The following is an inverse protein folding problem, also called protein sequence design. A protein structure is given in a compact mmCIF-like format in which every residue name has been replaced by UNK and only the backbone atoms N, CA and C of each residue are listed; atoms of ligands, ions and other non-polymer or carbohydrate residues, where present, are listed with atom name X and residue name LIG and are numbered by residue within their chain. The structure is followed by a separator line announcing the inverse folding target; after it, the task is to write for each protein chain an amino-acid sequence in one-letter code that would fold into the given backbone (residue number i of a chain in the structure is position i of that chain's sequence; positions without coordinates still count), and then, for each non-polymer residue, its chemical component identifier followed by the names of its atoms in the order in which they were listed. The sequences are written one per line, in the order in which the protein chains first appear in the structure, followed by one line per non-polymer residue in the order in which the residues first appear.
data_IF_525711179978
#
_entry.id   IF_525711179978
#
_cell.length_a   1.000
_cell.length_b   1.000
_cell.length_c   1.000
_cell.angle_alpha   90.00
_cell.angle_beta   90.00
_cell.angle_gamma   90.00
#
_symmetry.space_group_name_H-M   'P 1'
#
loop_
_entity.id
_entity.type
_entity.pdbx_description
1 polymer ?
#
# COMPACT_ATOMS: atom_id res chain seq x y z
N UNK A 1 -3.86 -14.55 36.74
CA UNK A 1 -3.29 -14.14 34.90
C UNK A 1 -4.57 -14.36 33.92
N UNK A 2 -5.21 -13.22 33.79
CA UNK A 2 -6.07 -13.42 32.32
C UNK A 2 -5.08 -13.07 30.77
N UNK A 3 -5.37 -13.91 29.83
CA UNK A 3 -4.91 -13.81 28.46
C UNK A 3 -5.35 -13.28 27.93
N UNK A 4 -4.98 -11.89 27.09
CA UNK A 4 -5.58 -10.99 26.56
C UNK A 4 -5.78 -11.77 25.11
N UNK A 5 -7.43 -10.80 24.94
CA UNK A 5 -8.27 -10.84 23.74
C UNK A 5 -7.17 -10.79 22.30
N UNK A 6 -7.43 -11.23 21.49
CA UNK A 6 -7.02 -11.23 20.02
C UNK A 6 -7.20 -9.47 19.83
N UNK A 7 -8.35 -9.13 19.95
CA UNK A 7 -8.70 -7.44 20.63
C UNK A 7 -7.96 -6.38 21.03
N UNK A 8 -7.60 -6.99 21.95
CA UNK A 8 -6.18 -6.17 22.79
C UNK A 8 -5.03 -6.29 22.26
N UNK A 9 -4.45 -7.37 21.98
CA UNK A 9 -2.83 -7.97 21.07
C UNK A 9 -2.84 -6.86 19.79
N UNK A 10 -4.03 -7.01 19.07
CA UNK A 10 -4.27 -5.47 17.63
C UNK A 10 -4.11 -4.19 18.01
N UNK A 11 -4.80 -3.64 19.07
CA UNK A 11 -5.28 -2.45 19.70
C UNK A 11 -3.67 -2.04 20.04
N UNK A 12 -3.60 -2.73 20.85
CA UNK A 12 -1.59 -2.46 21.05
C UNK A 12 -0.56 -2.81 20.55
N UNK A 13 -0.66 -3.46 19.33
CA UNK A 13 0.32 -3.06 18.48
C UNK A 13 -0.21 -1.82 17.11
N UNK A 14 -1.35 -1.57 16.99
CA UNK A 14 -1.81 -0.40 16.20
C UNK A 14 -0.62 0.63 17.20
N UNK A 15 -0.81 1.01 18.25
CA UNK A 15 -0.46 1.98 19.13
C UNK A 15 1.11 2.46 18.79
N UNK A 16 1.64 1.05 18.24
CA UNK A 16 3.35 0.90 18.79
C UNK A 16 4.01 0.95 16.95
N UNK A 17 3.32 0.84 16.23
CA UNK A 17 3.30 0.94 14.57
C UNK A 17 3.93 1.79 14.29
N UNK A 18 4.99 2.22 13.44
CA UNK A 18 5.26 3.47 13.22
C UNK A 18 4.35 3.66 11.99
N UNK A 19 4.33 5.17 11.57
CA UNK A 19 3.41 5.54 10.59
C UNK A 19 3.21 4.77 9.08
N UNK A 20 2.87 4.53 8.59
CA UNK A 20 2.78 3.65 7.22
C UNK A 20 3.70 4.86 6.60
N UNK A 21 4.74 4.08 5.60
CA UNK A 21 5.35 4.65 4.63
C UNK A 21 4.35 5.49 3.61
N UNK A 22 4.56 6.61 3.25
CA UNK A 22 3.99 7.27 1.98
C UNK A 22 4.26 7.14 0.92
N UNK A 23 2.78 6.93 0.05
CA UNK A 23 3.04 6.10 -1.30
C UNK A 23 3.98 7.59 -2.33
N UNK A 24 4.84 6.54 -2.84
CA UNK A 24 5.83 7.51 -3.76
C UNK A 24 5.84 7.11 -5.37
N UNK A 25 6.03 8.49 -6.68
CA UNK A 25 6.05 7.56 -7.32
C UNK A 25 6.71 6.53 -8.41
N UNK A 26 7.92 6.40 -7.61
CA UNK A 26 8.98 5.09 -7.37
C UNK A 26 8.03 3.42 -7.16
N UNK A 27 7.02 3.81 -5.88
CA UNK A 27 6.35 2.78 -5.77
C UNK A 27 5.33 1.65 -6.72
N UNK A 28 4.44 3.30 -7.40
CA UNK A 28 3.84 2.98 -8.05
C UNK A 28 4.40 2.36 -9.39
N UNK A 29 5.33 2.40 -9.78
CA UNK A 29 6.45 2.08 -11.07
C UNK A 29 6.59 0.65 -10.78
N UNK A 30 7.33 0.55 -9.11
CA UNK A 30 7.37 -1.07 -9.10
C UNK A 30 6.75 -1.83 -8.91
N UNK A 31 5.04 -1.64 -8.81
CA UNK A 31 4.08 -1.79 -8.53
C UNK A 31 3.45 -2.65 -10.27
N UNK A 32 3.73 -1.33 -11.15
CA UNK A 32 3.40 -1.36 -12.43
C UNK A 32 4.02 -2.67 -12.95
N UNK A 33 5.40 -3.04 -12.70
CA UNK A 33 6.23 -4.31 -13.08
C UNK A 33 6.29 -4.98 -12.75
N UNK A 34 5.34 -5.32 -11.16
CA UNK A 34 5.07 -6.40 -10.74
C UNK A 34 3.45 -7.00 -11.45
N UNK A 35 2.65 -6.13 -11.58
CA UNK A 35 1.10 -6.51 -12.53
C UNK A 35 1.61 -6.78 -13.38
N UNK A 36 2.52 -6.39 -14.60
CA UNK A 36 2.83 -6.65 -15.89
C UNK A 36 3.26 -8.18 -15.87
N UNK A 37 4.30 -8.34 -14.97
CA UNK A 37 5.12 -9.53 -15.03
C UNK A 37 3.89 -10.97 -14.44
N UNK A 38 3.34 -10.38 -13.76
CA UNK A 38 2.47 -11.32 -12.72
C UNK A 38 1.05 -11.67 -13.71
N UNK A 39 0.54 -11.02 -14.99
CA UNK A 39 0.00 -11.58 -15.88
C UNK A 39 -0.16 -11.79 -17.10
N UNK A 40 -0.51 -13.54 -16.75
CA UNK A 40 -0.08 -14.38 -17.60
C UNK A 40 -0.55 -13.86 -19.11
N UNK A 41 -1.73 -13.15 -19.09
CA UNK A 41 -2.23 -12.84 -20.28
C UNK A 41 -1.93 -11.50 -21.13
N UNK A 42 -0.93 -10.99 -20.01
CA UNK A 42 -0.72 -9.24 -20.67
C UNK A 42 -1.83 -8.36 -20.48
N UNK A 43 -2.87 -9.16 -20.12
CA UNK A 43 -4.29 -7.91 -20.27
C UNK A 43 -3.99 -6.77 -18.76
N UNK A 44 -3.71 -5.60 -19.48
CA UNK A 44 -3.38 -4.73 -18.84
C UNK A 44 -4.78 -4.09 -18.60
N UNK A 45 -5.65 -4.54 -16.88
CA UNK A 45 -6.69 -3.90 -16.88
C UNK A 45 -6.23 -2.44 -16.05
N UNK A 46 -7.29 -2.00 -16.92
CA UNK A 46 -7.59 0.01 -16.21
C UNK A 46 -8.07 -0.24 -15.13
N UNK A 47 -6.99 0.12 -13.92
CA UNK A 47 -7.57 0.50 -12.73
C UNK A 47 -6.76 -0.59 -11.68
N UNK A 48 -5.80 -0.73 -12.13
CA UNK A 48 -4.72 -1.91 -11.24
C UNK A 48 -4.08 -0.68 -9.92
N UNK A 49 -3.65 -1.69 -8.69
CA UNK A 49 -2.95 -1.10 -7.62
C UNK A 49 -2.09 0.09 -8.13
N UNK A 50 -1.12 0.06 -9.26
CA UNK A 50 -0.52 0.77 -9.50
C UNK A 50 -1.07 1.74 -9.98
N UNK A 51 -2.24 2.11 -10.50
CA UNK A 51 -3.17 3.22 -10.33
C UNK A 51 -3.36 3.95 -9.21
N UNK A 52 -3.33 3.65 -8.18
CA UNK A 52 -3.96 3.90 -7.12
C UNK A 52 -2.89 4.77 -6.15
N UNK A 53 -1.72 3.22 -6.31
CA UNK A 53 -0.55 3.80 -5.73
C UNK A 53 0.00 5.19 -6.39
N UNK A 54 -0.24 5.30 -7.62
CA UNK A 54 0.42 6.65 -8.32
C UNK A 54 -0.59 7.98 -8.01
N UNK A 55 -2.14 7.48 -7.64
CA UNK A 55 -2.74 8.68 -7.36
C UNK A 55 -2.66 9.05 -5.81
N UNK A 56 -2.49 8.05 -4.99
CA UNK A 56 -1.58 8.70 -3.69
C UNK A 56 -0.50 9.61 -3.63
N UNK A 57 0.39 8.94 -4.32
CA UNK A 57 1.54 10.04 -4.73
C UNK A 57 1.43 11.20 -5.20
N UNK A 58 0.78 11.41 -5.95
CA UNK A 58 0.64 12.82 -6.17
C UNK A 58 -0.47 13.17 -5.60
N UNK A 59 -1.23 13.42 -4.24
CA UNK A 59 -1.91 13.50 -2.90
C UNK A 59 -0.92 13.65 -1.86
N UNK A 60 0.15 12.85 -1.82
CA UNK A 60 1.32 13.04 -1.03
C UNK A 60 2.32 14.23 -1.50
N UNK A 61 2.54 14.31 -3.09
CA UNK A 61 2.83 15.42 -3.30
C UNK A 61 2.84 16.85 -3.01
N UNK A 62 3.61 17.97 -2.05
CA UNK A 62 3.34 19.23 -1.64
C UNK A 62 2.92 20.15 -2.77
N UNK A 63 1.89 20.86 -2.82
CA UNK A 63 1.43 21.72 -3.91
C UNK A 63 2.40 22.74 -3.90
N UNK A 64 3.28 22.72 -4.97
CA UNK A 64 4.25 23.58 -5.26
C UNK A 64 3.93 25.23 -5.58
#
# INVERSE_FOLDING_TARGET
MVSPLLGDVLADAATRMPAGKEATRQDAERVAGVEIRSCPNLEMRPGGVAVTVAAAARLNEPNR
#
